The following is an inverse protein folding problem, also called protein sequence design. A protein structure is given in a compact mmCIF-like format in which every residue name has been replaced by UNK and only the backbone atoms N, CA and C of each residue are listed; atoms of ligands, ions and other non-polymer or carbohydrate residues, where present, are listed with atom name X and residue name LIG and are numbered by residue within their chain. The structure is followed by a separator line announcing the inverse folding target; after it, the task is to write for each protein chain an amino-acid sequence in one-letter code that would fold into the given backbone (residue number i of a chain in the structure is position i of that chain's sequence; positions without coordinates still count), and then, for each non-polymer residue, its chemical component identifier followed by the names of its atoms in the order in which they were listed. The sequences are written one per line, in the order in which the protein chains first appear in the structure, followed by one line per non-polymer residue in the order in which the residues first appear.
data_IF_825607921151
#
_entry.id   IF_825607921151
#
_cell.length_a   1.000
_cell.length_b   1.000
_cell.length_c   1.000
_cell.angle_alpha   90.00
_cell.angle_beta   90.00
_cell.angle_gamma   90.00
#
_symmetry.space_group_name_H-M   'P 1'
#
loop_
_entity.id
_entity.type
_entity.pdbx_description
1 polymer ?
#
# COMPACT_ATOMS: atom_id res chain seq x y z
N UNK A 1 -9.95 9.88 -2.28
CA UNK A 1 -8.67 10.06 -1.57
C UNK A 1 -7.67 9.06 -2.26
N UNK A 2 -6.59 8.93 -3.24
CA UNK A 2 -5.18 8.23 -3.33
C UNK A 2 -4.29 9.01 -2.62
N UNK A 3 -3.54 8.21 -2.15
CA UNK A 3 -2.27 8.49 -1.63
C UNK A 3 -0.97 7.67 -2.75
N UNK A 4 0.24 8.60 -2.58
CA UNK A 4 1.40 7.84 -3.35
C UNK A 4 2.42 8.56 -2.49
N UNK A 5 3.72 7.72 -2.35
CA UNK A 5 5.03 7.81 -2.11
C UNK A 5 5.80 8.77 -3.24
N UNK A 6 6.68 9.46 -2.55
CA UNK A 6 7.45 10.48 -3.86
C UNK A 6 8.14 11.59 -3.20
N UNK A 7 8.96 12.18 -4.24
CA UNK A 7 9.94 13.83 -3.78
C UNK A 7 9.84 14.72 -4.95
N UNK A 8 9.03 16.17 -4.20
CA UNK A 8 8.80 16.60 -5.87
C UNK A 8 10.44 17.40 -5.95
N UNK A 9 11.29 17.97 -4.75
CA UNK A 9 12.61 18.55 -5.06
C UNK A 9 13.48 16.94 -5.58
N UNK A 10 13.19 16.02 -5.70
CA UNK A 10 13.77 14.81 -5.99
C UNK A 10 12.98 13.97 -7.10
N UNK A 11 12.56 13.79 -8.11
CA UNK A 11 11.49 13.06 -8.79
C UNK A 11 12.37 11.99 -9.28
N UNK A 12 13.69 11.68 -9.31
CA UNK A 12 14.21 10.40 -9.60
C UNK A 12 14.51 9.65 -7.87
N UNK A 13 14.51 9.72 -7.17
CA UNK A 13 14.43 9.46 -5.83
C UNK A 13 13.49 8.03 -6.06
N UNK A 14 14.29 6.93 -5.05
CA UNK A 14 13.86 5.44 -5.16
C UNK A 14 13.35 5.48 -4.04
N UNK A 15 12.57 3.78 -3.30
CA UNK A 15 12.38 4.15 -2.39
C UNK A 15 13.51 3.64 -1.13
N UNK A 16 14.76 3.93 -1.15
CA UNK A 16 15.85 3.99 -0.99
C UNK A 16 16.09 5.31 -0.21
N UNK A 17 15.53 6.23 -0.56
CA UNK A 17 15.60 7.70 -0.57
C UNK A 17 14.35 8.25 0.50
N UNK A 18 14.64 9.53 1.12
CA UNK A 18 13.67 9.85 2.20
C UNK A 18 12.31 10.46 1.14
N UNK A 19 11.17 9.49 1.13
CA UNK A 19 10.03 10.18 0.22
C UNK A 19 8.90 10.81 1.19
N UNK A 20 7.63 11.59 0.76
CA UNK A 20 7.09 12.28 1.35
C UNK A 20 5.86 11.14 0.79
N UNK A 21 4.51 11.65 1.57
CA UNK A 21 3.60 10.84 1.13
C UNK A 21 2.25 11.93 0.85
N UNK A 22 1.96 11.90 -0.94
CA UNK A 22 0.96 12.70 -1.20
C UNK A 22 -0.34 12.43 -1.55
N UNK A 23 -1.41 13.06 -0.50
CA UNK A 23 -2.63 12.79 -0.73
C UNK A 23 -3.27 13.57 -1.64
N UNK A 24 -4.49 13.31 -2.17
CA UNK A 24 -5.43 14.06 -3.16
C UNK A 24 -6.90 14.24 -2.19
N UNK A 25 -7.52 15.00 -2.29
CA UNK A 25 -9.08 15.39 -1.59
C UNK A 25 -9.39 16.10 -2.34
N UNK A 26 -10.67 16.51 -2.11
CA UNK A 26 -11.95 17.90 -2.69
C UNK A 26 -11.37 18.77 -1.84
N UNK A 27 -11.40 19.99 -2.30
CA UNK A 27 -11.07 21.53 -1.47
C UNK A 27 -12.11 21.50 -0.26
N UNK A 28 -12.85 21.20 0.30
CA UNK A 28 -13.70 21.52 1.18
C UNK A 28 -13.94 20.42 1.96
N UNK A 29 -13.15 19.33 2.01
CA UNK A 29 -13.09 17.80 2.44
C UNK A 29 -12.48 17.79 4.04
N UNK A 30 -12.92 17.53 5.07
CA UNK A 30 -12.97 17.70 7.02
C UNK A 30 -11.25 17.73 6.95
N UNK A 31 -10.56 16.71 5.61
CA UNK A 31 -9.52 16.59 6.49
C UNK A 31 -8.32 18.00 5.93
N UNK A 32 -8.70 18.55 4.72
CA UNK A 32 -8.18 20.04 3.86
C UNK A 32 -7.83 20.60 4.45
N UNK A 33 -9.72 21.02 5.20
CA UNK A 33 -9.97 22.07 6.67
C UNK A 33 -8.69 22.02 7.44
N UNK A 34 -9.16 20.33 8.03
CA UNK A 34 -8.23 20.83 9.34
C UNK A 34 -6.61 20.70 9.16
N UNK A 35 -6.28 20.58 8.16
CA UNK A 35 -4.64 21.01 7.60
C UNK A 35 -4.86 22.88 7.23
N UNK A 36 -5.88 22.77 6.74
CA UNK A 36 -5.48 24.56 6.14
C UNK A 36 -5.13 25.30 8.37
N UNK A 37 -6.52 24.42 8.53
CA UNK A 37 -6.59 25.46 10.55
C UNK A 37 -4.80 24.91 11.15
N UNK A 38 -4.43 23.92 11.08
CA UNK A 38 -3.23 23.70 11.47
C UNK A 38 -2.19 23.93 11.38
N UNK A 39 -2.21 24.80 9.75
CA UNK A 39 -1.30 25.52 8.91
C UNK A 39 -1.22 26.99 9.68
N UNK A 40 -2.43 27.21 10.59
CA UNK A 40 -2.82 29.07 10.87
C UNK A 40 -1.98 28.92 12.25
N UNK A 41 -1.99 27.83 12.77
CA UNK A 41 -1.14 28.20 14.00
C UNK A 41 0.26 28.19 14.27
N UNK A 42 1.02 29.11 15.04
CA UNK A 42 2.10 29.66 15.15
C UNK A 42 2.91 28.31 15.78
N UNK A 43 4.00 28.21 15.20
CA UNK A 43 4.78 27.13 15.30
C UNK A 43 4.64 26.01 14.67
N UNK A 44 3.41 25.39 14.06
CA UNK A 44 2.23 24.41 13.44
C UNK A 44 4.02 23.60 12.72
N UNK A 45 4.05 22.30 12.26
CA UNK A 45 3.91 21.28 11.91
C UNK A 45 3.42 21.33 11.07
N UNK A 46 2.18 21.39 10.79
CA UNK A 46 1.17 20.83 9.95
C UNK A 46 0.00 20.28 10.61
N UNK A 47 -0.97 19.62 9.94
CA UNK A 47 -1.64 18.41 10.93
C UNK A 47 -1.34 17.04 11.07
N UNK A 48 -0.70 16.79 12.11
CA UNK A 48 -0.59 15.37 12.56
C UNK A 48 -1.66 14.16 12.17
N UNK A 49 -0.70 13.33 10.91
CA UNK A 49 -1.56 12.02 10.83
C UNK A 49 -0.63 10.92 10.84
N UNK A 50 -1.78 9.91 10.85
CA UNK A 50 -0.81 8.76 11.14
C UNK A 50 -1.43 7.80 9.74
N UNK A 51 -0.97 7.17 8.71
CA UNK A 51 -1.21 6.49 7.39
C UNK A 51 -0.65 5.08 7.78
N UNK A 52 -1.87 4.24 7.99
CA UNK A 52 -2.26 2.71 7.92
C UNK A 52 -1.81 2.26 6.51
N UNK A 53 -1.46 1.21 6.59
CA UNK A 53 -1.24 0.43 4.95
C UNK A 53 -1.24 -1.22 5.12
N UNK A 54 -2.35 -2.11 5.00
CA UNK A 54 -2.22 -3.52 4.95
C UNK A 54 -2.00 -4.39 4.04
N UNK A 55 -1.81 -5.41 3.19
CA UNK A 55 -2.17 -6.13 2.76
C UNK A 55 -2.03 -7.23 3.04
N UNK A 56 -3.56 -8.48 3.35
CA UNK A 56 -3.52 -9.92 3.53
C UNK A 56 -2.86 -10.81 2.74
N UNK A 57 -2.13 -11.45 2.71
CA UNK A 57 -1.32 -12.32 1.73
C UNK A 57 -1.92 -13.98 1.72
N UNK A 58 -2.54 -14.47 3.02
CA UNK A 58 -3.06 -15.62 3.69
C UNK A 58 -3.81 -15.90 4.90
N UNK A 59 -4.63 -16.91 4.84
CA UNK A 59 -5.18 -17.21 6.04
C UNK A 59 -4.36 -18.51 6.65
N UNK A 60 -4.00 -18.20 7.97
CA UNK A 60 -2.70 -19.47 8.78
C UNK A 60 -4.02 -20.39 9.52
N UNK A 61 -3.96 -21.06 9.32
CA UNK A 61 -5.10 -22.78 9.80
C UNK A 61 -4.13 -23.29 10.55
N UNK A 62 -4.26 -23.03 11.99
CA UNK A 62 -3.44 -24.22 12.85
C UNK A 62 -4.56 -24.87 13.90
N UNK A 63 -3.86 -26.16 14.56
CA UNK A 63 -4.29 -26.99 15.71
C UNK A 63 -5.32 -26.31 16.38
N UNK A 64 -5.08 -25.15 16.73
CA UNK A 64 -6.03 -24.11 17.87
C UNK A 64 -6.59 -23.28 17.38
N UNK A 65 -7.67 -23.30 18.32
CA UNK A 65 -8.07 -21.79 17.52
C UNK A 65 -7.79 -20.89 18.12
N UNK A 66 -6.89 -20.60 18.78
CA UNK A 66 -5.49 -19.14 19.42
C UNK A 66 -4.75 -19.21 18.58
N UNK A 67 -4.06 -20.34 17.76
CA UNK A 67 -3.21 -20.05 16.64
C UNK A 67 -3.57 -19.43 15.82
N UNK A 68 -4.61 -19.52 14.97
CA UNK A 68 -5.02 -18.68 13.61
C UNK A 68 -4.44 -17.72 13.41
N UNK A 69 -3.74 -17.34 12.45
CA UNK A 69 -3.08 -16.30 11.83
C UNK A 69 -3.52 -15.89 10.17
N UNK A 70 -2.75 -14.79 9.70
CA UNK A 70 -2.59 -14.19 8.95
C UNK A 70 -1.34 -14.00 8.28
N UNK A 71 -1.22 -14.69 7.17
CA UNK A 71 0.28 -13.91 6.61
C UNK A 71 -0.28 -12.41 5.75
N UNK A 72 0.40 -11.71 6.15
CA UNK A 72 0.32 -10.04 5.43
C UNK A 72 1.78 -9.19 5.88
N UNK A 73 1.46 -7.74 5.32
CA UNK A 73 2.71 -6.86 5.02
C UNK A 73 1.99 -5.44 5.80
N UNK A 74 2.00 -4.69 6.64
CA UNK A 74 1.77 -3.80 6.79
C UNK A 74 2.64 -2.60 7.38
N UNK A 75 2.36 -1.64 6.92
CA UNK A 75 3.10 -0.20 7.23
C UNK A 75 2.09 0.91 7.85
N UNK A 76 3.01 1.45 8.73
CA UNK A 76 2.00 2.66 9.93
C UNK A 76 3.38 3.78 9.88
N UNK A 77 2.57 5.15 9.62
CA UNK A 77 3.86 6.23 9.20
C UNK A 77 3.09 7.16 9.85
N UNK A 78 3.88 8.08 10.66
CA UNK A 78 3.54 9.18 11.52
C UNK A 78 4.14 10.39 10.67
N UNK A 79 3.72 11.39 10.68
CA UNK A 79 4.03 12.10 10.30
C UNK A 79 2.63 13.54 10.49
N UNK A 80 3.28 15.02 9.59
CA UNK A 80 2.58 16.23 9.77
C UNK A 80 2.49 16.74 7.68
N UNK A 81 0.97 16.87 7.49
CA UNK A 81 0.64 16.70 6.57
C UNK A 81 0.14 18.73 6.44
N UNK A 82 0.56 18.91 5.47
CA UNK A 82 0.25 20.18 4.86
C UNK A 82 -0.05 20.30 3.19
N UNK A 83 -0.82 21.61 3.43
CA UNK A 83 -1.24 21.79 1.86
C UNK A 83 0.32 22.51 0.44
N UNK A 84 -0.16 21.60 -0.64
CA UNK A 84 0.28 21.72 -1.63
C UNK A 84 -0.16 23.18 -2.19
N UNK A 85 0.93 23.91 -2.28
CA UNK A 85 0.44 25.37 -2.57
C UNK A 85 1.24 25.70 -3.87
N UNK A 86 2.16 25.43 -3.99
CA UNK A 86 2.52 25.78 -5.35
C UNK A 86 1.93 25.23 -6.45
N UNK A 87 1.27 25.75 -7.76
CA UNK A 87 1.09 25.15 -9.00
C UNK A 87 1.86 24.01 -9.89
N UNK A 88 3.43 24.09 -9.58
CA UNK A 88 3.94 23.50 -9.94
C UNK A 88 3.97 21.85 -9.20
N UNK A 89 4.04 22.10 -8.32
CA UNK A 89 4.03 20.95 -7.27
C UNK A 89 2.89 19.59 -7.31
N UNK A 90 1.84 20.70 -7.13
CA UNK A 90 0.46 20.21 -7.51
C UNK A 90 0.07 19.77 -8.46
N UNK A 91 0.50 19.84 -9.97
CA UNK A 91 0.29 19.43 -11.12
C UNK A 91 1.47 18.42 -11.03
N UNK A 92 2.86 18.03 -10.46
CA UNK A 92 3.16 17.15 -10.56
C UNK A 92 2.91 15.78 -9.68
N UNK A 93 2.18 16.24 -8.79
CA UNK A 93 1.83 15.36 -7.32
C UNK A 93 0.74 14.77 -8.05
N UNK A 94 -0.61 15.63 -8.47
CA UNK A 94 -1.71 14.77 -9.27
C UNK A 94 -0.80 13.76 -10.51
N UNK A 95 -0.12 14.00 -11.23
CA UNK A 95 0.16 13.40 -11.94
C UNK A 95 1.21 11.92 -11.15
N UNK A 96 1.50 12.21 -10.07
CA UNK A 96 2.16 10.97 -9.68
C UNK A 96 1.06 10.31 -9.43
N UNK A 97 -0.23 10.89 -8.62
CA UNK A 97 -1.18 9.94 -8.16
C UNK A 97 -2.09 9.90 -8.83
N UNK A 98 -2.40 9.53 -10.18
CA UNK A 98 -2.65 9.34 -11.48
C UNK A 98 -2.59 8.11 -11.98
N UNK A 99 -0.59 8.74 -11.88
CA UNK A 99 -0.09 7.21 -12.65
C UNK A 99 0.40 5.89 -11.72
N UNK A 100 -0.22 6.48 -9.87
CA UNK A 100 -0.13 5.31 -9.05
C UNK A 100 -1.33 4.21 -8.82
N UNK A 101 -2.82 5.01 -9.70
CA UNK A 101 -4.00 4.07 -9.90
C UNK A 101 -3.47 3.12 -10.93
N UNK A 102 -2.94 3.38 -12.37
CA UNK A 102 -2.54 2.50 -13.35
C UNK A 102 -1.30 3.17 -13.93
N UNK A 103 0.12 2.67 -14.26
CA UNK A 103 1.25 3.28 -14.70
C UNK A 103 1.21 4.24 -15.96
N UNK A 104 1.47 5.11 -16.42
CA UNK A 104 1.25 5.77 -17.70
C UNK A 104 -0.39 6.59 -17.77
N UNK A 105 -1.32 6.23 -16.67
CA UNK A 105 -2.47 6.82 -16.90
C UNK A 105 -2.56 8.68 -16.98
N UNK A 106 -1.97 8.92 -16.42
CA UNK A 106 -1.72 10.69 -16.60
C UNK A 106 -1.77 11.02 -18.57
N UNK A 107 -0.51 10.56 -19.14
CA UNK A 107 -0.76 10.80 -19.89
C UNK A 107 -1.58 9.90 -20.87
N UNK A 108 -2.35 9.33 -20.46
CA UNK A 108 -3.06 8.41 -21.85
C UNK A 108 -4.40 8.89 -21.50
N UNK A 109 -4.71 9.86 -20.37
CA UNK A 109 -5.83 10.94 -19.95
C UNK A 109 -6.04 12.66 -20.95
N UNK A 110 -7.40 12.81 -20.60
CA UNK A 110 -7.02 14.43 -21.20
C UNK A 110 -6.51 15.33 -20.54
N UNK A 111 -5.04 16.05 -20.82
CA UNK A 111 -4.11 16.63 -20.00
C UNK A 111 -4.08 18.10 -20.83
N UNK A 112 -3.58 19.15 -19.99
CA UNK A 112 -3.71 19.67 -18.64
C UNK A 112 -5.15 19.35 -17.61
N UNK A 113 -5.01 18.78 -16.48
CA UNK A 113 -6.49 19.50 -16.22
C UNK A 113 -6.79 20.76 -15.87
N UNK A 114 -8.35 20.85 -16.42
CA UNK A 114 -8.63 22.41 -16.34
C UNK A 114 -8.48 23.63 -15.11
N UNK A 115 -9.08 24.37 -15.25
CA UNK A 115 -9.23 25.41 -13.83
C UNK A 115 -10.13 24.73 -13.21
N UNK A 116 -11.24 24.50 -13.24
CA UNK A 116 -12.53 23.99 -12.56
C UNK A 116 -11.89 22.73 -11.77
N UNK A 117 -11.07 21.99 -12.12
CA UNK A 117 -10.67 20.73 -11.30
C UNK A 117 -9.49 20.91 -10.68
N UNK A 118 -8.61 21.88 -11.41
CA UNK A 118 -7.50 22.20 -10.41
C UNK A 118 -8.06 23.00 -9.16
N UNK A 119 -8.95 23.79 -9.12
CA UNK A 119 -9.33 24.44 -8.18
C UNK A 119 -10.43 23.59 -6.81
N UNK A 120 -10.92 22.55 -7.37
CA UNK A 120 -11.73 21.78 -6.40
C UNK A 120 -11.03 20.75 -5.73
N UNK A 121 -9.55 20.41 -6.72
CA UNK A 121 -8.78 19.73 -6.54
C UNK A 121 -7.75 19.84 -5.14
N UNK A 122 -7.48 19.55 -3.66
CA UNK A 122 -6.31 19.77 -2.77
C UNK A 122 -5.42 18.91 -2.94
N UNK A 123 -4.09 19.02 -2.64
CA UNK A 123 -2.94 17.51 -2.41
C UNK A 123 -1.96 18.43 -0.80
N UNK A 124 -2.37 17.33 -0.11
CA UNK A 124 -1.57 17.46 1.01
C UNK A 124 -0.36 16.39 0.45
N UNK A 125 0.69 16.90 1.68
CA UNK A 125 2.41 16.64 1.56
C UNK A 125 2.44 16.35 2.69
N UNK A 126 2.43 15.05 2.64
CA UNK A 126 2.34 14.52 4.47
C UNK A 126 3.95 14.27 4.68
N UNK A 127 5.03 14.56 5.48
CA UNK A 127 6.58 14.44 5.58
C UNK A 127 6.27 13.76 6.78
N UNK A 128 6.97 12.70 6.11
CA UNK A 128 6.62 11.29 6.93
C UNK A 128 8.11 11.77 8.28
N UNK A 129 7.50 11.55 9.46
CA UNK A 129 8.51 11.45 10.36
C UNK A 129 8.68 10.68 11.03
N UNK A 130 8.01 9.21 11.29
CA UNK A 130 8.57 8.07 11.52
C UNK A 130 8.04 6.96 10.82
N UNK A 131 8.47 5.54 10.21
CA UNK A 131 7.38 4.51 10.47
C UNK A 131 8.04 3.04 11.09
N UNK A 132 6.70 2.49 10.74
CA UNK A 132 6.86 0.87 11.48
C UNK A 132 6.40 -0.03 10.12
N UNK A 133 6.75 -1.04 10.44
CA UNK A 133 6.89 -2.05 9.46
C UNK A 133 6.67 -3.26 10.10
N UNK A 134 5.50 -4.36 9.70
CA UNK A 134 5.19 -5.77 9.82
C UNK A 134 5.41 -6.44 9.11
N UNK A 135 5.91 -7.64 9.40
CA UNK A 135 5.27 -8.88 7.98
C UNK A 135 4.99 -10.18 9.04
N UNK A 136 4.15 -10.48 8.43
CA UNK A 136 4.35 -12.41 8.79
C UNK A 136 4.04 -13.26 7.56
N UNK A 137 4.99 -14.19 7.80
CA UNK A 137 4.50 -15.04 6.34
C UNK A 137 4.88 -16.67 7.08
N UNK A 138 4.73 -17.58 6.22
CA UNK A 138 4.88 -18.98 6.42
C UNK A 138 4.03 -19.57 7.26
N UNK A 139 4.15 -20.81 7.44
CA UNK A 139 3.27 -22.59 7.82
C UNK A 139 3.07 -21.71 9.46
N UNK A 140 1.84 -22.75 9.56
CA UNK A 140 1.10 -22.18 11.13
C UNK A 140 2.20 -23.01 11.97
N UNK A 141 2.81 -22.85 13.41
CA UNK A 141 3.79 -23.21 14.35
C UNK A 141 2.94 -23.21 15.55
N UNK A 142 2.40 -24.66 15.66
CA UNK A 142 1.76 -24.99 16.58
C UNK A 142 3.01 -25.59 17.55
N UNK A 143 2.31 -25.82 18.69
CA UNK A 143 2.68 -26.06 20.17
C UNK A 143 3.14 -27.74 20.32
N UNK A 144 4.30 -28.14 20.86
CA UNK A 144 4.84 -29.30 20.70
C UNK A 144 3.67 -30.19 21.73
N UNK A 145 2.94 -30.25 22.62
CA UNK A 145 1.65 -30.09 23.16
C UNK A 145 0.87 -31.05 22.64
N UNK A 146 0.14 -30.32 21.49
CA UNK A 146 -0.62 -30.53 20.27
C UNK A 146 -0.12 -31.53 19.62
N UNK A 147 0.84 -31.28 18.80
CA UNK A 147 1.78 -32.24 17.89
C UNK A 147 2.20 -33.42 18.45
N UNK A 148 2.21 -33.69 19.83
CA UNK A 148 2.19 -34.56 20.43
C UNK A 148 0.98 -35.72 20.49
N UNK A 149 -0.13 -35.29 19.86
CA UNK A 149 -1.76 -35.57 20.24
C UNK A 149 -2.25 -36.22 18.89
N UNK A 150 -1.90 -37.40 18.41
CA UNK A 150 -2.15 -37.97 17.16
C UNK A 150 -3.69 -37.71 17.28
N UNK A 151 -4.85 -37.90 17.62
CA UNK A 151 -6.27 -37.65 17.61
C UNK A 151 -6.62 -36.55 17.23
N UNK A 152 -5.68 -35.24 17.45
CA UNK A 152 -5.59 -34.10 17.17
C UNK A 152 -5.26 -33.89 15.46
N UNK A 153 -3.84 -34.33 15.30
CA UNK A 153 -3.01 -34.61 14.53
C UNK A 153 -4.05 -35.46 13.39
N UNK A 154 -4.80 -36.23 13.54
CA UNK A 154 -5.54 -37.28 12.32
C UNK A 154 -6.83 -36.38 12.02
N UNK A 155 -7.00 -35.32 13.09
CA UNK A 155 -8.44 -35.03 12.69
C UNK A 155 -8.98 -33.37 12.18
N UNK A 156 -7.47 -32.36 12.58
CA UNK A 156 -7.74 -31.00 12.21
C UNK A 156 -6.43 -30.98 11.40
N UNK A 157 -7.26 -31.37 10.04
CA UNK A 157 -6.23 -30.24 9.06
C UNK A 157 -5.70 -28.98 9.23
N UNK A 158 -4.37 -28.42 9.31
CA UNK A 158 -3.44 -27.13 9.21
C UNK A 158 -3.31 -26.91 7.77
N UNK A 159 -2.50 -25.50 7.69
CA UNK A 159 -1.94 -25.10 6.47
C UNK A 159 -1.92 -23.69 6.38
N UNK A 160 -1.75 -22.94 5.01
CA UNK A 160 -2.44 -21.85 4.61
C UNK A 160 -2.73 -21.70 3.45
N UNK A 161 -4.13 -20.80 3.70
CA UNK A 161 -4.79 -20.57 2.09
C UNK A 161 -4.28 -19.53 1.38
N UNK A 162 -3.54 -19.18 0.61
CA UNK A 162 -2.83 -18.17 0.36
C UNK A 162 -4.21 -17.07 -0.23
N UNK A 163 -4.24 -15.82 -0.56
CA UNK A 163 -5.22 -14.73 -0.83
C UNK A 163 -3.91 -13.67 -1.55
N UNK A 164 -4.58 -13.41 -2.36
CA UNK A 164 -4.02 -12.35 -3.34
C UNK A 164 -5.27 -11.83 -3.82
N UNK A 165 -5.37 -10.06 -5.04
CA UNK A 165 -6.02 -9.76 -5.45
C UNK A 165 -6.18 -9.85 -6.84
N UNK A 166 -6.99 -10.07 -7.52
CA UNK A 166 -7.15 -10.45 -8.98
C UNK A 166 -7.77 -9.62 -9.48
N UNK A 167 -7.12 -8.70 -10.48
CA UNK A 167 -7.65 -7.54 -11.03
C UNK A 167 -8.14 -8.38 -12.77
N UNK A 168 -9.39 -8.16 -12.30
CA UNK A 168 -10.66 -8.75 -13.71
C UNK A 168 -10.52 -8.23 -15.09
N UNK A 169 -11.33 -8.73 -15.96
CA UNK A 169 -11.34 -8.18 -17.56
C UNK A 169 -11.20 -6.67 -17.45
N UNK A 170 -10.79 -5.64 -17.92
CA UNK A 170 -11.14 -4.28 -18.01
C UNK A 170 -12.40 -4.29 -18.50
N UNK A 171 -13.66 -4.21 -17.91
CA UNK A 171 -14.95 -3.73 -18.97
C UNK A 171 -14.95 -2.35 -18.95
N UNK A 172 -15.67 -2.02 -20.48
CA UNK A 172 -15.56 -0.85 -21.55
C UNK A 172 -16.90 0.21 -20.28
N UNK A 173 -16.41 1.63 -20.23
CA UNK A 173 -17.39 2.52 -19.73
C UNK A 173 -18.45 2.60 -20.53
N UNK A 174 -19.89 3.44 -20.55
CA UNK A 174 -20.69 3.36 -21.25
C UNK A 174 -20.98 4.51 -22.77
N UNK A 175 -19.58 5.09 -22.69
CA UNK A 175 -19.35 6.30 -23.47
C UNK A 175 -18.34 5.86 -24.28
N UNK A 176 -17.31 4.57 -24.07
CA UNK A 176 -15.99 4.71 -24.56
C UNK A 176 -16.36 4.18 -25.79
N UNK A 177 -15.36 4.96 -26.81
CA UNK A 177 -15.22 4.70 -28.18
C UNK A 177 -14.29 3.92 -29.06
N UNK A 178 -13.12 3.68 -27.27
CA UNK A 178 -12.05 2.72 -27.81
C UNK A 178 -12.25 1.47 -28.16
N UNK A 179 -11.83 0.76 -29.30
CA UNK A 179 -12.52 -0.61 -29.99
C UNK A 179 -11.96 -1.91 -28.53
N UNK A 180 -10.62 -1.40 -28.38
CA UNK A 180 -9.75 -2.08 -27.65
C UNK A 180 -8.99 -1.81 -26.65
N UNK A 181 -8.75 -2.56 -25.11
CA UNK A 181 -8.06 -2.11 -24.20
C UNK A 181 -6.86 -1.87 -24.68
N UNK A 182 -6.21 -0.69 -23.90
CA UNK A 182 -5.13 -0.36 -24.50
C UNK A 182 -4.19 -1.21 -23.77
N UNK A 183 -2.63 -1.50 -24.33
CA UNK A 183 -1.82 -2.47 -23.92
C UNK A 183 -1.21 -2.00 -22.49
N UNK A 184 -1.00 -1.01 -22.22
CA UNK A 184 -0.89 -0.75 -21.16
C UNK A 184 -1.43 -1.08 -20.05
N UNK A 185 -2.85 -1.17 -19.98
CA UNK A 185 -3.55 -1.29 -18.99
C UNK A 185 -3.39 -3.05 -19.05
N UNK A 186 -3.87 -4.12 -20.33
CA UNK A 186 -3.40 -5.13 -20.63
C UNK A 186 -2.26 -5.65 -19.34
N UNK A 187 -1.00 -5.13 -20.21
CA UNK A 187 0.15 -5.57 -19.31
C UNK A 187 -0.30 -5.19 -17.78
N UNK A 188 -0.28 -4.34 -17.20
CA UNK A 188 -0.90 -4.13 -16.19
C UNK A 188 -1.45 -4.97 -15.56
N UNK A 189 -2.58 -5.06 -15.72
CA UNK A 189 -3.64 -6.09 -15.08
C UNK A 189 -2.51 -8.06 -15.05
N UNK A 190 -2.08 -7.94 -16.35
CA UNK A 190 -1.14 -9.46 -16.53
C UNK A 190 -0.03 -9.35 -15.21
N UNK A 191 0.45 -8.88 -15.48
CA UNK A 191 1.85 -8.37 -14.58
C UNK A 191 1.69 -8.10 -13.28
N UNK A 192 0.22 -7.48 -12.66
CA UNK A 192 0.09 -7.25 -11.16
C UNK A 192 -0.76 -8.68 -10.67
N UNK A 193 -1.33 -9.24 -11.27
CA UNK A 193 -1.92 -10.86 -11.28
C UNK A 193 -1.01 -11.48 -10.67
N UNK A 194 0.43 -11.66 -11.94
CA UNK A 194 1.04 -12.85 -11.67
C UNK A 194 1.83 -12.46 -10.77
N UNK A 195 2.36 -11.09 -10.21
CA UNK A 195 3.77 -10.95 -8.81
C UNK A 195 2.31 -11.55 -7.64
N UNK A 196 1.48 -10.64 -8.05
CA UNK A 196 0.28 -10.41 -6.52
C UNK A 196 0.38 -12.37 -6.14
N UNK A 197 0.06 -13.04 -6.92
CA UNK A 197 -0.61 -14.31 -6.89
C UNK A 197 1.11 -15.33 -6.49
N UNK A 198 2.43 -14.94 -7.20
CA UNK A 198 3.76 -15.47 -7.07
C UNK A 198 4.19 -14.92 -5.11
N UNK A 199 3.99 -13.66 -5.09
CA UNK A 199 4.14 -13.58 -3.81
C UNK A 199 3.63 -14.34 -2.60
N UNK A 200 2.52 -14.29 -2.78
CA UNK A 200 1.29 -14.82 -1.61
C UNK A 200 1.34 -16.08 -1.74
N UNK A 201 1.14 -17.01 -2.88
CA UNK A 201 2.22 -18.44 -2.58
C UNK A 201 3.18 -18.37 -2.07
N UNK A 202 4.05 -18.04 -2.52
CA UNK A 202 5.62 -18.12 -1.56
C UNK A 202 5.31 -17.65 -0.27
N UNK A 203 4.62 -16.75 0.21
CA UNK A 203 4.72 -16.54 1.49
C UNK A 203 3.62 -17.45 2.27
N UNK A 204 3.12 -18.35 1.83
CA UNK A 204 2.19 -19.28 2.61
C UNK A 204 2.69 -20.80 2.47
N UNK A 205 4.41 -20.74 1.66
CA UNK A 205 5.20 -21.90 1.29
C UNK A 205 6.47 -21.88 2.26
N UNK A 206 6.88 -20.63 2.81
CA UNK A 206 7.69 -20.15 3.53
C UNK A 206 7.66 -20.72 4.80
N UNK A 207 8.99 -21.93 5.05
CA UNK A 207 8.99 -22.72 6.39
C UNK A 207 9.49 -21.63 6.99
N UNK A 208 8.51 -21.80 8.30
CA UNK A 208 9.18 -21.04 9.66
C UNK A 208 10.25 -21.68 10.81
N UNK A 209 11.09 -22.29 9.97
CA UNK A 209 12.07 -22.37 10.50
C UNK A 209 12.66 -21.70 11.41
N UNK A 210 12.61 -21.20 12.55
CA UNK A 210 13.84 -20.28 13.05
C UNK A 210 15.16 -20.22 12.80
N UNK A 211 15.51 -19.32 11.06
CA UNK A 211 16.65 -18.97 11.06
C UNK A 211 17.85 -18.67 13.07
N UNK A 212 18.13 -19.50 13.63
CA UNK A 212 19.34 -19.40 14.61
C UNK A 212 20.09 -18.07 13.89
N UNK A 213 19.72 -16.90 14.73
CA UNK A 213 20.78 -15.75 14.96
C UNK A 213 22.21 -16.46 14.67
N UNK A 214 22.96 -16.74 13.64
CA UNK A 214 24.36 -16.42 13.94
C UNK A 214 25.18 -15.56 14.58
N UNK A 215 25.31 -16.03 15.87
CA UNK A 215 26.07 -16.01 16.35
C UNK A 215 26.60 -14.60 16.73
N UNK A 216 26.43 -13.38 17.32
CA UNK A 216 27.18 -12.57 17.96
C UNK A 216 27.69 -13.11 19.14
N UNK A 217 29.00 -13.75 18.44
CA UNK A 217 30.02 -14.41 19.30
C UNK A 217 31.34 -14.95 18.75
N UNK A 218 32.18 -13.81 18.33
CA UNK A 218 33.73 -13.99 18.11
C UNK A 218 34.39 -12.77 18.12
N UNK A 219 35.92 -12.87 18.94
CA UNK A 219 36.14 -12.40 19.78
C UNK A 219 36.74 -10.49 19.15
#
# INVERSE_FOLDING_TARGET
MIGVMGSFEYPSSGIDEPLDCYLHGYVSSRIINLAREAAKQEGSKGLPICIAATKVDGVVLSLTPNSHSYNYRSAILHGYASLVTSDEEKLWAMEIITNSVIPNRWNSSRVPPDKAELDSTQVLRVQIESGSGKVREGMPNDGKKDLDRADVLDRVWTGVVPMWDQLGEPIPGPYNKVPEVPEYIKGYVSTTNRRQEEHAVAAATESTVPQRAKDANEE
#
